data_IF_658415587395
#
_entry.id   IF_658415587395
#
_cell.length_a   1.000
_cell.length_b   1.000
_cell.length_c   1.000
_cell.angle_alpha   90.00
_cell.angle_beta   90.00
_cell.angle_gamma   90.00
#
_symmetry.space_group_name_H-M   'P 1'
#
loop_
_entity.id
_entity.type
_entity.pdbx_description
1 polymer ?
#
# COMPACT_ATOMS: atom_id res chain seq x y z
N UNK A 1 7.02 -7.08 22.78
CA UNK A 1 6.88 -5.57 23.00
C UNK A 1 7.57 -5.37 21.73
N UNK A 2 8.39 -5.97 20.95
CA UNK A 2 9.26 -6.13 19.56
C UNK A 2 8.05 -5.40 18.33
N UNK A 3 7.15 -6.65 18.88
CA UNK A 3 6.25 -6.99 17.69
C UNK A 3 4.82 -6.33 18.01
N UNK A 4 4.82 -5.44 19.03
CA UNK A 4 3.74 -4.85 19.41
C UNK A 4 4.10 -3.08 18.49
N UNK A 5 5.59 -2.75 18.98
CA UNK A 5 6.09 -1.35 18.19
C UNK A 5 6.00 -1.82 16.65
N UNK A 6 6.51 -2.77 16.39
CA UNK A 6 6.57 -3.26 14.52
C UNK A 6 5.04 -2.90 13.99
N UNK A 7 4.19 -3.35 14.76
CA UNK A 7 2.20 -3.46 14.17
C UNK A 7 2.47 -2.08 14.30
N UNK A 8 2.27 -1.22 15.53
CA UNK A 8 1.99 0.17 15.73
C UNK A 8 2.77 1.33 14.59
N UNK A 9 3.91 1.18 13.97
CA UNK A 9 4.57 1.73 13.07
C UNK A 9 4.11 1.09 12.35
N UNK A 10 3.86 0.07 11.31
CA UNK A 10 3.14 -0.81 10.51
C UNK A 10 1.65 0.02 9.73
N UNK A 11 0.99 -0.21 10.90
CA UNK A 11 -0.12 1.03 11.21
C UNK A 11 0.06 2.54 10.62
N UNK A 12 0.44 2.82 11.20
CA UNK A 12 1.27 4.63 11.15
C UNK A 12 1.96 4.29 9.42
N UNK A 13 2.63 3.67 9.10
CA UNK A 13 3.06 4.13 7.68
C UNK A 13 1.84 3.80 6.49
N UNK A 14 0.98 2.97 6.50
CA UNK A 14 -0.10 2.25 5.67
C UNK A 14 -1.20 3.76 5.60
N UNK A 15 -1.61 3.99 7.02
CA UNK A 15 -2.40 5.21 6.95
C UNK A 15 -2.09 6.56 6.00
N UNK A 16 -0.45 6.90 6.35
CA UNK A 16 0.49 7.72 5.76
C UNK A 16 0.67 7.18 4.38
N UNK A 17 0.88 6.30 3.65
CA UNK A 17 0.80 5.64 2.61
C UNK A 17 -0.60 6.17 1.63
N UNK A 18 -1.51 5.79 2.25
CA UNK A 18 -3.31 5.80 2.09
C UNK A 18 -3.23 7.85 1.94
N UNK A 19 -3.39 8.04 2.95
CA UNK A 19 -3.12 9.92 2.62
C UNK A 19 -2.15 10.26 1.52
N UNK A 20 -1.39 9.68 1.25
CA UNK A 20 0.17 10.56 0.48
C UNK A 20 -0.99 9.90 -0.54
N UNK A 21 -1.70 8.62 -1.13
CA UNK A 21 -1.90 7.92 -2.59
C UNK A 21 -2.98 8.81 -2.55
N UNK A 22 -4.40 9.31 -1.98
CA UNK A 22 -5.24 10.24 -1.57
C UNK A 22 -4.68 11.69 -2.44
N UNK A 23 -4.01 12.25 -1.54
CA UNK A 23 -3.51 13.38 -1.84
C UNK A 23 -2.68 13.42 -3.41
N UNK A 24 -2.25 12.60 -4.07
CA UNK A 24 -1.50 12.70 -5.41
C UNK A 24 -2.63 12.79 -6.14
N UNK A 25 -3.57 11.47 -5.68
CA UNK A 25 -4.68 11.49 -6.94
C UNK A 25 -5.34 12.68 -7.51
N UNK A 26 -5.82 13.38 -5.86
CA UNK A 26 -6.51 14.25 -5.96
C UNK A 26 -5.87 15.52 -6.58
N UNK A 27 -4.78 15.56 -6.69
CA UNK A 27 -3.53 16.24 -7.04
C UNK A 27 -3.82 16.13 -8.65
N UNK A 28 -4.25 15.19 -9.11
CA UNK A 28 -3.66 14.54 -10.47
C UNK A 28 -5.16 15.03 -11.27
N UNK A 29 -6.45 14.90 -10.73
CA UNK A 29 -7.49 14.78 -10.96
C UNK A 29 -7.76 16.56 -11.27
N UNK A 30 -7.31 17.14 -10.20
CA UNK A 30 -7.40 19.09 -10.13
C UNK A 30 -6.47 19.55 -12.14
N UNK A 31 -5.82 18.77 -12.17
CA UNK A 31 -4.41 18.78 -13.14
C UNK A 31 -5.70 18.67 -14.44
N UNK A 32 -6.25 17.44 -14.45
CA UNK A 32 -6.92 16.68 -15.46
C UNK A 32 -7.77 17.63 -15.96
N UNK A 33 -8.47 17.98 -15.25
CA UNK A 33 -10.03 18.33 -15.44
C UNK A 33 -9.61 19.80 -15.48
N UNK A 34 -8.44 20.57 -15.37
CA UNK A 34 -7.93 21.33 -16.07
C UNK A 34 -7.60 21.63 -17.53
N UNK A 35 -7.46 20.62 -17.83
CA UNK A 35 -7.08 20.73 -19.38
C UNK A 35 -8.54 20.87 -20.27
N UNK A 36 -8.26 22.30 -21.13
CA UNK A 36 -9.25 21.91 -22.05
C UNK A 36 -9.62 21.82 -22.96
N UNK A 37 -8.96 20.66 -23.93
CA UNK A 37 -8.38 20.25 -25.16
C UNK A 37 -9.30 18.80 -24.60
N UNK A 38 -10.79 18.47 -25.36
CA UNK A 38 -11.53 16.97 -25.02
C UNK A 38 -10.33 15.58 -25.09
N UNK A 39 -9.81 15.72 -26.53
CA UNK A 39 -9.14 14.88 -26.82
C UNK A 39 -7.78 14.90 -25.84
N UNK A 40 -6.94 15.60 -25.21
CA UNK A 40 -5.93 15.05 -24.73
C UNK A 40 -6.76 15.21 -22.79
N UNK A 41 -7.83 15.59 -22.26
CA UNK A 41 -8.21 15.38 -21.55
C UNK A 41 -8.65 13.43 -21.11
N UNK A 42 -9.27 13.14 -22.02
CA UNK A 42 -9.62 11.82 -22.31
C UNK A 42 -8.49 11.18 -22.01
N UNK A 43 -6.83 11.37 -22.90
CA UNK A 43 -5.91 10.58 -22.62
C UNK A 43 -5.37 10.57 -21.01
N UNK A 44 -5.44 11.95 -20.53
CA UNK A 44 -4.97 12.47 -19.19
C UNK A 44 -5.95 11.05 -18.20
N UNK A 45 -7.45 11.49 -18.16
CA UNK A 45 -7.83 10.34 -17.15
C UNK A 45 -7.69 9.12 -17.16
N UNK A 46 -7.43 8.25 -18.65
CA UNK A 46 -7.28 7.02 -19.12
C UNK A 46 -5.41 6.89 -18.02
N UNK A 47 -4.28 8.08 -18.28
CA UNK A 47 -3.21 8.13 -17.67
C UNK A 47 -3.32 7.92 -16.19
N UNK A 48 -4.38 8.61 -15.44
CA UNK A 48 -5.05 9.07 -14.22
C UNK A 48 -5.24 7.64 -13.52
N UNK A 49 -6.44 6.96 -14.16
CA UNK A 49 -6.44 5.95 -13.93
C UNK A 49 -5.73 4.69 -13.52
N UNK A 50 -4.87 4.02 -14.57
CA UNK A 50 -3.78 3.55 -14.64
C UNK A 50 -2.71 3.92 -13.49
N UNK A 51 -2.36 5.03 -13.89
CA UNK A 51 -1.64 5.96 -12.37
C UNK A 51 -2.14 5.48 -10.82
N UNK A 52 -3.51 5.63 -10.70
CA UNK A 52 -4.45 5.40 -9.61
C UNK A 52 -4.70 3.56 -9.22
N UNK A 53 -4.94 2.93 -10.06
CA UNK A 53 -4.75 1.45 -10.44
C UNK A 53 -3.21 1.19 -9.78
N UNK A 54 -2.42 2.01 -10.07
CA UNK A 54 -0.72 1.56 -10.01
C UNK A 54 -0.57 1.87 -8.04
N UNK A 55 -0.62 2.78 -8.02
CA UNK A 55 -0.71 3.53 -5.92
C UNK A 55 -1.57 2.41 -5.63
N UNK A 56 -2.75 1.40 -5.98
CA UNK A 56 -4.03 0.74 -5.18
C UNK A 56 -2.88 -0.53 -5.03
N UNK A 57 -2.64 -1.08 -6.28
CA UNK A 57 -2.00 -2.16 -6.05
C UNK A 57 -0.36 -2.06 -5.35
N UNK A 58 0.23 -0.85 -4.98
CA UNK A 58 1.21 -0.84 -4.59
C UNK A 58 1.05 -0.42 -2.79
N UNK A 59 0.01 0.20 -2.98
CA UNK A 59 -0.13 0.28 -1.31
C UNK A 59 -0.49 -1.14 -0.34
N UNK A 60 -1.40 -1.31 -0.97
CA UNK A 60 -1.66 -2.79 -0.59
C UNK A 60 -0.86 -3.99 -0.84
N UNK A 61 -0.06 -3.78 -1.99
CA UNK A 61 0.99 -4.89 -1.73
C UNK A 61 2.16 -4.90 -0.67
N UNK A 62 2.69 -3.86 -0.04
CA UNK A 62 3.26 -3.19 0.46
C UNK A 62 2.81 -3.61 1.93
N UNK A 63 1.91 -2.67 2.49
CA UNK A 63 0.98 -3.20 3.48
C UNK A 63 0.47 -4.86 3.51
N UNK A 64 0.64 -5.66 3.35
CA UNK A 64 -0.01 -6.74 3.20
C UNK A 64 1.90 -7.56 3.08
N UNK A 65 2.81 -6.95 2.54
CA UNK A 65 3.94 -7.98 2.94
C UNK A 65 4.71 -7.42 3.87
N UNK A 66 4.24 -6.06 4.71
CA UNK A 66 4.59 -5.80 5.75
C UNK A 66 4.36 -6.83 7.08
N UNK A 67 2.63 -6.65 6.89
CA UNK A 67 2.03 -7.13 7.40
C UNK A 67 2.45 -8.88 7.69
N UNK A 68 2.29 -9.56 7.25
CA UNK A 68 2.85 -11.03 6.83
C UNK A 68 4.45 -11.11 7.20
N UNK A 69 5.29 -10.33 7.29
CA UNK A 69 6.52 -10.15 7.57
C UNK A 69 6.81 -10.24 9.50
N UNK A 70 5.61 -8.93 9.62
CA UNK A 70 5.65 -9.00 11.48
C UNK A 70 4.60 -10.04 12.02
N UNK A 71 3.69 -10.55 11.43
CA UNK A 71 2.73 -11.61 12.32
C UNK A 71 3.60 -13.00 11.42
N UNK A 72 4.29 -13.30 10.83
CA UNK A 72 4.63 -14.66 10.28
C UNK A 72 4.63 -15.47 11.95
N UNK A 73 4.50 -16.23 12.00
CA UNK A 73 5.03 -17.82 13.15
C UNK A 73 5.71 -17.77 12.51
N UNK A 74 6.90 -18.15 13.57
CA UNK A 74 8.02 -19.28 13.53
C UNK A 74 7.34 -20.02 13.77
N UNK A 75 7.35 -21.36 12.94
CA UNK A 75 6.66 -22.23 13.34
C UNK A 75 7.65 -22.97 14.99
N UNK A 76 7.00 -23.23 15.71
CA UNK A 76 8.04 -23.70 17.36
C UNK A 76 8.67 -24.95 16.41
N UNK A 77 10.12 -24.89 16.38
CA UNK A 77 10.95 -26.08 16.21
C UNK A 77 10.72 -27.10 16.87
N UNK A 78 10.07 -28.04 16.07
CA UNK A 78 9.54 -29.16 16.89
C UNK A 78 10.84 -29.64 17.43
N UNK A 79 10.97 -29.74 18.48
CA UNK A 79 12.38 -30.10 19.32
C UNK A 79 12.06 -31.16 19.24
N UNK A 80 12.46 -32.59 18.51
CA UNK A 80 12.04 -34.12 18.71
C UNK A 80 13.06 -34.49 19.65
N UNK A 81 12.63 -34.61 21.04
CA UNK A 81 12.94 -35.03 21.79
C UNK A 81 12.15 -36.74 21.86
N UNK A 82 13.20 -37.55 21.53
CA UNK A 82 13.18 -38.79 21.84
C UNK A 82 12.19 -39.63 22.58
N UNK A 83 11.02 -39.97 23.02
CA UNK A 83 10.30 -40.89 23.93
C UNK A 83 11.60 -41.94 23.95
N UNK A 84 11.90 -41.43 25.95
CA UNK A 84 12.78 -42.26 26.27
C UNK A 84 11.26 -43.74 26.58
#
# INVERSE_FOLDING_TARGET
MKRILASILTTILIILMTLIAMFVLVGATLKVTAIQSSVTRAAAIGAEIVFGIALLLGTVWLATHLAVRIFHVQEPHSTGEPRA
#
